data_IF_164284880689
#
_entry.id   IF_164284880689
#
_cell.length_a   1.000
_cell.length_b   1.000
_cell.length_c   1.000
_cell.angle_alpha   90.00
_cell.angle_beta   90.00
_cell.angle_gamma   90.00
#
_symmetry.space_group_name_H-M   'P 1'
#
loop_
_entity.id
_entity.type
_entity.pdbx_description
1 polymer ?
#
# COMPACT_ATOMS: atom_id res chain seq x y z
N UNK A 1 18.82 88.86 -61.89
CA UNK A 1 20.30 87.95 -62.02
C UNK A 1 20.93 88.42 -59.99
N UNK A 2 21.53 87.15 -60.03
CA UNK A 2 22.08 87.09 -58.33
C UNK A 2 23.25 87.03 -58.90
N UNK A 3 23.49 87.83 -57.53
CA UNK A 3 25.61 87.66 -57.38
C UNK A 3 26.00 87.40 -56.43
N UNK A 4 26.42 86.01 -56.51
CA UNK A 4 26.94 84.96 -55.57
C UNK A 4 28.36 85.43 -55.39
N UNK A 5 29.48 84.89 -54.27
CA UNK A 5 30.61 84.31 -54.13
C UNK A 5 31.08 83.11 -54.29
N UNK A 6 31.73 82.13 -54.90
CA UNK A 6 32.54 80.93 -54.87
C UNK A 6 33.06 80.74 -53.24
N UNK A 7 32.41 79.58 -53.09
CA UNK A 7 32.78 78.85 -51.85
C UNK A 7 34.22 78.57 -51.97
N UNK A 8 34.70 78.28 -52.83
CA UNK A 8 36.21 77.26 -53.24
C UNK A 8 36.97 78.81 -53.38
N UNK A 9 36.77 79.74 -54.52
CA UNK A 9 38.24 80.93 -54.99
C UNK A 9 37.80 82.19 -54.11
N UNK A 10 36.20 82.53 -53.78
CA UNK A 10 36.09 83.58 -53.24
C UNK A 10 35.81 84.77 -54.31
N UNK A 11 35.80 84.30 -55.13
CA UNK A 11 35.19 85.47 -56.37
C UNK A 11 33.86 85.49 -56.36
N UNK A 12 33.33 87.12 -57.09
CA UNK A 12 31.94 86.96 -57.15
C UNK A 12 31.63 86.61 -58.37
N UNK A 13 30.40 86.28 -59.14
CA UNK A 13 29.76 85.48 -60.24
C UNK A 13 28.48 85.94 -60.04
N UNK A 14 27.96 86.58 -61.02
CA UNK A 14 26.24 86.85 -61.47
C UNK A 14 25.72 85.03 -62.14
N UNK A 15 24.47 84.78 -61.33
CA UNK A 15 23.60 83.55 -61.70
C UNK A 15 22.64 84.19 -62.59
N UNK A 16 21.05 83.88 -63.34
CA UNK A 16 20.09 83.77 -63.36
C UNK A 16 19.05 83.15 -61.85
N UNK A 17 18.13 83.70 -61.56
CA UNK A 17 17.44 83.71 -60.28
C UNK A 17 16.81 82.42 -60.52
N UNK A 18 16.81 81.18 -61.26
CA UNK A 18 15.96 80.53 -62.08
C UNK A 18 16.88 79.27 -61.99
N UNK A 19 18.22 79.47 -61.73
CA UNK A 19 19.25 78.32 -61.81
C UNK A 19 19.58 77.67 -60.57
N UNK A 20 19.22 76.09 -60.61
CA UNK A 20 19.22 75.50 -59.32
C UNK A 20 20.48 74.89 -59.27
N UNK A 21 21.59 75.13 -59.72
CA UNK A 21 23.05 75.06 -59.40
C UNK A 21 23.96 75.76 -60.28
N UNK A 22 25.06 76.54 -60.19
CA UNK A 22 25.64 77.06 -60.84
C UNK A 22 27.44 76.64 -60.95
N UNK A 23 28.05 77.08 -62.02
CA UNK A 23 29.12 76.50 -62.03
C UNK A 23 30.35 77.87 -62.17
N UNK A 24 31.47 77.98 -60.83
CA UNK A 24 31.52 79.09 -61.00
C UNK A 24 32.71 78.88 -62.22
N UNK A 25 32.75 80.21 -62.98
CA UNK A 25 33.44 80.34 -64.13
C UNK A 25 35.22 80.52 -63.97
N UNK A 26 35.64 81.21 -62.81
CA UNK A 26 36.65 81.19 -62.61
C UNK A 26 37.81 80.39 -61.97
N UNK A 27 36.58 79.03 -61.56
CA UNK A 27 37.39 77.88 -60.99
C UNK A 27 36.73 76.71 -61.42
N UNK A 28 35.89 76.43 -61.71
CA UNK A 28 35.01 75.42 -62.24
C UNK A 28 34.32 74.38 -61.40
N UNK A 29 34.34 75.27 -59.77
CA UNK A 29 33.55 74.71 -58.41
C UNK A 29 31.98 74.66 -59.12
N UNK A 30 31.42 73.58 -59.31
CA UNK A 30 30.14 73.26 -59.00
C UNK A 30 29.28 73.87 -57.60
N UNK A 31 28.38 74.88 -57.29
CA UNK A 31 27.79 75.15 -56.14
C UNK A 31 26.64 76.04 -55.93
N UNK A 32 25.76 75.18 -55.37
CA UNK A 32 24.35 75.12 -55.16
C UNK A 32 24.13 76.72 -54.65
N UNK A 33 23.31 77.51 -55.35
CA UNK A 33 23.02 78.95 -54.76
C UNK A 33 22.70 78.69 -53.20
N UNK A 34 23.16 79.86 -52.51
CA UNK A 34 22.34 80.01 -50.96
C UNK A 34 20.41 79.75 -50.69
N UNK A 35 20.06 80.26 -51.80
CA UNK A 35 18.88 79.84 -51.67
C UNK A 35 18.43 78.63 -52.10
N UNK A 36 18.95 77.50 -52.57
CA UNK A 36 18.67 76.28 -53.13
C UNK A 36 18.96 75.79 -52.01
N UNK A 37 20.36 75.87 -50.81
CA UNK A 37 20.99 75.19 -50.03
C UNK A 37 19.58 75.42 -48.85
N UNK A 38 19.62 76.69 -48.87
CA UNK A 38 17.91 76.27 -47.48
C UNK A 38 17.00 76.14 -47.50
N UNK A 39 16.69 75.83 -49.16
CA UNK A 39 15.41 75.10 -49.52
C UNK A 39 15.45 73.56 -49.04
N UNK A 40 16.64 73.32 -49.76
CA UNK A 40 17.02 71.70 -49.21
C UNK A 40 17.29 71.18 -48.36
N UNK A 41 17.57 72.30 -46.89
CA UNK A 41 17.95 71.87 -45.73
C UNK A 41 16.45 72.17 -44.87
N UNK A 42 15.43 73.12 -45.70
CA UNK A 42 14.30 73.23 -45.39
C UNK A 42 13.28 72.05 -45.55
N UNK A 43 13.89 70.91 -46.68
CA UNK A 43 13.34 69.60 -46.98
C UNK A 43 13.61 68.67 -45.99
N UNK A 44 14.98 68.75 -46.12
CA UNK A 44 15.87 67.63 -44.99
C UNK A 44 15.16 67.73 -43.57
N UNK A 45 14.58 68.93 -43.07
CA UNK A 45 14.06 69.14 -42.04
C UNK A 45 13.01 68.68 -42.05
N UNK A 46 12.26 68.78 -42.77
CA UNK A 46 10.21 68.43 -43.06
C UNK A 46 10.59 66.96 -43.29
N UNK A 47 11.54 66.11 -44.39
CA UNK A 47 11.52 64.44 -43.96
C UNK A 47 11.90 64.24 -42.17
N UNK A 48 12.68 64.34 -42.16
CA UNK A 48 13.36 64.18 -40.68
C UNK A 48 12.01 64.66 -39.73
N UNK A 49 11.38 65.55 -39.83
CA UNK A 49 10.24 65.23 -38.91
C UNK A 49 9.24 65.10 -39.44
N UNK A 50 9.01 64.78 -40.31
CA UNK A 50 7.75 63.33 -41.17
C UNK A 50 8.61 62.27 -40.54
N UNK A 51 9.36 61.75 -40.91
CA UNK A 51 9.79 60.67 -40.35
C UNK A 51 9.89 60.27 -38.78
N UNK A 52 10.12 61.56 -37.70
CA UNK A 52 9.89 61.10 -36.73
C UNK A 52 8.46 61.01 -36.02
N UNK A 53 7.68 61.70 -36.91
CA UNK A 53 6.12 62.08 -36.37
C UNK A 53 5.35 59.96 -37.39
N UNK A 54 6.04 59.92 -37.92
CA UNK A 54 5.72 57.91 -38.65
C UNK A 54 6.17 57.58 -37.39
N UNK A 55 7.04 57.53 -37.39
CA UNK A 55 7.94 56.57 -36.37
C UNK A 55 7.06 56.82 -35.11
N UNK A 56 6.74 57.65 -34.35
CA UNK A 56 5.87 58.15 -32.94
C UNK A 56 4.63 57.68 -32.98
N UNK A 57 3.58 57.60 -34.66
CA UNK A 57 2.66 56.61 -34.98
C UNK A 57 3.05 55.41 -34.85
N UNK A 58 3.64 54.96 -35.35
CA UNK A 58 4.52 53.21 -35.52
C UNK A 58 4.16 52.96 -33.90
N UNK A 59 4.90 53.51 -33.16
CA UNK A 59 5.28 53.16 -31.74
C UNK A 59 4.45 53.50 -31.19
N UNK A 60 3.14 54.41 -30.75
CA UNK A 60 1.91 54.63 -30.11
C UNK A 60 1.22 53.64 -30.83
N UNK A 61 0.89 52.66 -31.96
CA UNK A 61 -0.13 51.75 -32.56
C UNK A 61 0.59 50.20 -31.84
N UNK A 62 1.66 49.89 -31.48
CA UNK A 62 2.55 48.67 -31.40
C UNK A 62 2.38 49.35 -29.56
N UNK A 63 2.49 50.08 -28.99
CA UNK A 63 2.06 50.21 -27.78
C UNK A 63 0.44 49.96 -27.62
N UNK A 64 -0.51 50.27 -28.32
CA UNK A 64 -1.67 50.00 -27.85
C UNK A 64 -1.82 48.19 -28.58
N UNK A 65 -1.82 47.53 -29.72
CA UNK A 65 -1.76 46.42 -29.75
C UNK A 65 -1.14 45.62 -28.93
N UNK A 66 0.15 45.97 -28.20
CA UNK A 66 0.83 45.20 -27.05
C UNK A 66 0.00 45.22 -25.97
N UNK A 67 -0.89 46.60 -25.49
CA UNK A 67 -1.46 46.97 -24.42
C UNK A 67 -2.96 45.96 -24.77
N UNK A 68 -3.46 45.82 -26.08
CA UNK A 68 -4.89 45.00 -26.32
C UNK A 68 -4.22 43.04 -25.91
N UNK A 69 -3.47 43.18 -26.79
CA UNK A 69 -2.97 41.17 -26.58
C UNK A 69 -2.65 41.37 -24.92
N UNK A 70 -1.97 42.17 -23.94
CA UNK A 70 -1.83 41.85 -22.69
C UNK A 70 -2.83 42.09 -21.76
N UNK A 71 -3.82 42.70 -22.19
CA UNK A 71 -5.24 42.89 -21.66
C UNK A 71 -5.53 41.63 -21.60
N UNK A 72 -6.02 41.07 -22.86
CA UNK A 72 -6.50 39.83 -23.60
C UNK A 72 -5.61 39.00 -22.75
N UNK A 73 -4.35 38.67 -22.54
CA UNK A 73 -3.69 37.62 -22.39
C UNK A 73 -3.93 37.55 -20.39
N UNK A 74 -3.87 38.51 -20.05
CA UNK A 74 -4.33 38.86 -18.22
C UNK A 74 -5.96 38.26 -17.97
N UNK A 75 -6.93 38.49 -18.79
CA UNK A 75 -8.11 38.20 -19.29
C UNK A 75 -8.20 36.79 -19.17
N UNK A 76 -7.90 36.11 -20.27
CA UNK A 76 -7.81 34.22 -20.07
C UNK A 76 -6.73 33.71 -19.28
N UNK A 77 -6.33 34.33 -19.11
CA UNK A 77 -5.33 33.67 -17.42
C UNK A 77 -6.38 33.29 -16.19
N UNK A 78 -6.74 34.61 -15.87
CA UNK A 78 -7.71 35.03 -14.66
C UNK A 78 -9.02 33.64 -15.15
N UNK A 79 -9.57 33.90 -16.41
CA UNK A 79 -10.68 32.76 -16.15
C UNK A 79 -10.22 31.54 -16.23
N UNK A 80 -9.00 31.03 -17.02
CA UNK A 80 -8.45 29.94 -16.67
C UNK A 80 -8.41 29.16 -14.96
N UNK A 81 -7.55 30.51 -14.05
CA UNK A 81 -7.52 30.50 -12.76
C UNK A 81 -8.57 29.84 -11.90
N UNK A 82 -9.59 30.43 -12.67
CA UNK A 82 -11.46 30.74 -11.46
C UNK A 82 -11.80 29.24 -11.96
N UNK A 83 -11.76 28.59 -13.42
CA UNK A 83 -12.35 27.64 -13.79
C UNK A 83 -11.55 26.63 -12.81
N UNK A 84 -9.96 26.57 -12.61
CA UNK A 84 -9.38 25.49 -12.20
C UNK A 84 -9.49 25.53 -10.40
N UNK A 85 -9.87 26.80 -9.76
CA UNK A 85 -10.32 27.21 -8.44
C UNK A 85 -11.89 26.29 -8.51
N UNK A 86 -12.69 26.63 -9.41
CA UNK A 86 -13.65 25.89 -9.31
C UNK A 86 -13.73 24.38 -9.43
N UNK A 87 -13.00 23.68 -10.34
CA UNK A 87 -12.71 22.32 -10.45
C UNK A 87 -12.33 21.32 -8.81
N UNK A 88 -11.34 22.19 -8.59
CA UNK A 88 -10.60 22.24 -7.06
C UNK A 88 -11.73 22.06 -5.97
N UNK A 89 -12.04 23.19 -6.10
CA UNK A 89 -13.78 23.16 -4.89
C UNK A 89 -14.75 22.32 -5.02
N UNK A 90 -15.04 22.32 -6.18
CA UNK A 90 -15.84 21.13 -6.29
C UNK A 90 -15.30 19.59 -6.00
N UNK A 91 -14.00 19.41 -6.69
CA UNK A 91 -13.82 18.13 -6.22
C UNK A 91 -13.58 17.45 -4.47
N UNK A 92 -12.84 18.89 -3.78
CA UNK A 92 -12.88 19.36 -2.71
C UNK A 92 -14.48 18.59 -1.93
N UNK A 93 -15.79 19.43 -2.37
CA UNK A 93 -16.56 18.66 -1.65
C UNK A 93 -17.76 17.61 -2.32
N UNK A 94 -17.27 17.13 -3.02
CA UNK A 94 -17.56 15.43 -3.24
C UNK A 94 -16.51 14.75 -2.76
N UNK A 95 -15.55 14.86 -2.51
CA UNK A 95 -14.16 14.02 -1.60
C UNK A 95 -14.89 14.34 -0.13
N UNK A 96 -15.40 15.11 0.16
CA UNK A 96 -15.60 15.61 1.64
C UNK A 96 -17.46 15.22 1.42
N UNK A 97 -17.82 14.83 0.92
CA UNK A 97 -19.53 14.64 0.69
C UNK A 97 -19.24 12.90 0.96
N UNK A 98 -17.99 12.18 0.65
CA UNK A 98 -17.89 10.68 0.08
C UNK A 98 -17.24 10.11 1.45
N UNK A 99 -16.21 11.14 1.83
CA UNK A 99 -15.52 10.47 3.33
C UNK A 99 -16.49 10.60 4.25
N UNK A 100 -17.89 11.59 4.31
CA UNK A 100 -18.76 11.52 5.53
C UNK A 100 -19.76 10.25 5.28
N UNK A 101 -19.89 9.86 3.95
CA UNK A 101 -21.20 8.78 4.07
C UNK A 101 -20.00 7.52 4.36
N UNK A 102 -19.21 7.53 3.78
CA UNK A 102 -17.66 6.89 4.37
C UNK A 102 -17.25 6.44 5.58
N UNK A 103 -17.60 7.63 6.41
CA UNK A 103 -17.51 7.04 7.86
C UNK A 103 -18.78 6.87 8.47
N UNK A 104 -20.55 6.96 8.08
CA UNK A 104 -21.54 6.76 8.49
C UNK A 104 -22.01 4.90 7.96
N UNK A 105 -21.07 4.72 7.39
CA UNK A 105 -20.95 3.08 7.05
C UNK A 105 -19.97 2.16 8.32
N UNK A 106 -19.19 2.89 8.23
CA UNK A 106 -18.19 2.39 9.49
C UNK A 106 -18.94 2.52 10.72
N UNK A 107 -19.76 3.67 11.35
CA UNK A 107 -20.66 3.27 12.26
C UNK A 107 -21.95 2.65 12.27
N UNK A 108 -22.52 2.18 10.92
CA UNK A 108 -22.86 1.23 10.75
C UNK A 108 -22.85 -0.63 10.92
N UNK A 109 -21.40 -0.44 10.74
CA UNK A 109 -20.51 -1.82 10.61
C UNK A 109 -20.82 -2.12 9.48
N UNK A 110 -20.76 -1.47 8.50
CA UNK A 110 -20.75 -1.69 7.19
C UNK A 110 -18.98 -1.27 6.30
N UNK A 111 -18.39 -2.53 6.72
CA UNK A 111 -17.15 -1.73 7.18
C UNK A 111 -16.47 -2.10 5.35
N UNK A 112 -17.23 -2.96 4.75
CA UNK A 112 -16.91 -3.27 3.55
C UNK A 112 -16.81 -2.12 2.52
N UNK A 113 -18.54 -1.86 2.25
CA UNK A 113 -18.85 -0.45 1.76
C UNK A 113 -18.41 0.55 2.24
N UNK A 114 -17.98 0.63 3.57
CA UNK A 114 -16.75 2.36 4.28
C UNK A 114 -15.41 1.77 3.63
N UNK A 115 -14.95 0.90 3.10
CA UNK A 115 -13.73 0.54 2.85
C UNK A 115 -14.07 0.59 1.63
N UNK A 116 -14.55 0.44 0.53
CA UNK A 116 -14.70 1.13 -0.88
C UNK A 116 -14.54 2.53 -1.08
N UNK A 117 -15.73 3.15 -0.30
CA UNK A 117 -15.35 4.85 -0.23
C UNK A 117 -14.27 5.13 0.20
N UNK A 118 -13.68 5.02 1.02
CA UNK A 118 -12.27 4.98 1.56
C UNK A 118 -11.16 5.28 0.49
N UNK A 119 -11.26 3.94 -0.01
CA UNK A 119 -10.11 3.50 -1.18
C UNK A 119 -10.71 4.77 -2.50
N UNK A 120 -11.64 4.85 -2.74
CA UNK A 120 -11.94 6.06 -4.12
C UNK A 120 -11.37 7.30 -3.37
N UNK A 121 -10.84 7.51 -2.25
CA UNK A 121 -10.98 8.95 -1.57
C UNK A 121 -8.95 8.88 -1.75
N UNK A 122 -8.23 7.65 -1.71
CA UNK A 122 -7.40 7.88 -1.29
C UNK A 122 -6.10 8.57 -0.70
N UNK A 123 -5.25 9.80 -0.90
CA UNK A 123 -4.73 10.26 0.19
C UNK A 123 -5.73 11.69 0.64
N UNK A 124 -7.17 12.01 0.54
CA UNK A 124 -7.68 12.70 1.02
C UNK A 124 -8.17 12.43 2.48
N UNK A 125 -7.85 13.03 3.08
CA UNK A 125 -7.46 13.20 4.90
C UNK A 125 -6.80 12.03 5.24
N UNK A 126 -7.31 11.24 6.03
CA UNK A 126 -6.54 9.69 6.64
C UNK A 126 -7.42 8.84 6.51
N UNK A 127 -8.40 9.10 4.70
CA UNK A 127 -8.82 7.67 3.81
C UNK A 127 -7.74 6.46 3.73
N UNK A 128 -6.23 6.49 3.83
CA UNK A 128 -5.36 5.41 4.03
C UNK A 128 -5.13 4.80 4.43
N UNK A 129 -5.22 5.76 5.72
CA UNK A 129 -4.98 4.79 7.15
C UNK A 129 -6.22 3.80 7.92
N UNK A 130 -7.66 4.74 7.33
CA UNK A 130 -8.65 4.33 7.53
C UNK A 130 -8.95 3.00 6.36
N UNK A 131 -8.80 2.85 5.69
CA UNK A 131 -8.48 1.25 4.87
C UNK A 131 -8.09 0.65 5.28
N UNK A 132 -6.53 0.89 5.76
CA UNK A 132 -5.96 -0.29 6.80
C UNK A 132 -6.67 -0.47 7.93
N UNK A 133 -7.13 -0.13 8.77
CA UNK A 133 -8.01 -0.66 10.04
C UNK A 133 -9.50 -1.26 9.64
N UNK A 134 -10.00 -1.00 8.51
CA UNK A 134 -11.21 -1.50 7.50
C UNK A 134 -10.26 -2.91 7.08
N UNK A 135 -9.24 -3.43 6.71
CA UNK A 135 -8.86 -4.24 6.11
C UNK A 135 -9.13 -5.39 7.25
N UNK A 136 -8.44 -4.58 8.58
CA UNK A 136 -8.69 -5.52 9.75
C UNK A 136 -9.86 -6.41 10.45
N UNK A 137 -10.77 -4.95 10.33
CA UNK A 137 -12.16 -4.98 10.75
C UNK A 137 -12.79 -6.07 9.96
N UNK A 138 -12.71 -5.86 8.53
CA UNK A 138 -13.51 -6.82 7.58
C UNK A 138 -13.32 -8.56 7.90
N UNK A 139 -11.53 -8.62 8.04
CA UNK A 139 -11.30 -9.81 8.50
C UNK A 139 -11.42 -10.46 9.72
N UNK A 140 -11.25 -9.94 10.93
CA UNK A 140 -12.32 -10.13 11.84
C UNK A 140 -13.49 -10.32 11.54
N UNK A 141 -14.28 -9.71 10.97
CA UNK A 141 -16.03 -9.54 10.58
C UNK A 141 -16.34 -10.98 10.27
N UNK A 142 -15.07 -10.84 9.40
CA UNK A 142 -15.17 -12.39 8.33
C UNK A 142 -14.47 -13.65 9.45
N UNK A 143 -13.81 -13.72 10.07
CA UNK A 143 -13.94 -15.07 11.28
C UNK A 143 -14.74 -15.13 12.28
N UNK A 144 -15.63 -13.70 12.88
CA UNK A 144 -16.86 -13.99 13.81
C UNK A 144 -17.83 -14.58 12.90
N UNK A 145 -18.41 -13.96 11.83
CA UNK A 145 -19.24 -14.82 10.57
C UNK A 145 -18.98 -15.88 10.46
N UNK A 146 -17.82 -16.72 10.87
CA UNK A 146 -17.46 -17.86 10.13
C UNK A 146 -18.15 -19.20 11.32
N UNK A 147 -18.42 -20.19 10.98
CA UNK A 147 -19.61 -20.84 12.03
C UNK A 147 -18.18 -22.13 12.42
N UNK A 148 -18.67 -22.96 13.36
CA UNK A 148 -18.10 -23.85 13.82
C UNK A 148 -18.19 -24.85 12.61
N UNK A 149 -16.65 -25.15 12.10
CA UNK A 149 -16.48 -26.61 11.39
C UNK A 149 -16.01 -25.25 10.11
N UNK A 150 -16.08 -24.35 9.79
CA UNK A 150 -15.64 -23.76 8.77
C UNK A 150 -14.51 -23.07 8.62
N UNK A 151 -13.40 -22.53 7.75
CA UNK A 151 -12.26 -22.59 8.02
C UNK A 151 -12.19 -21.19 8.12
N UNK A 152 -11.07 -20.64 8.42
CA UNK A 152 -10.57 -19.03 8.20
C UNK A 152 -8.72 -18.96 7.74
N UNK A 153 -8.83 -17.98 7.25
CA UNK A 153 -7.26 -17.85 6.94
C UNK A 153 -6.95 -16.75 7.97
N UNK A 154 -5.38 -16.96 8.28
CA UNK A 154 -4.45 -16.24 9.18
C UNK A 154 -3.25 -16.44 9.69
N UNK A 155 -2.36 -15.64 9.51
CA UNK A 155 -1.06 -15.83 9.21
C UNK A 155 -0.51 -16.36 7.87
N UNK A 156 0.75 -16.61 8.08
CA UNK A 156 1.72 -17.29 6.91
C UNK A 156 2.43 -18.18 7.08
N UNK A 157 2.72 -19.20 6.55
CA UNK A 157 3.85 -20.06 6.55
C UNK A 157 4.03 -21.08 5.65
N UNK A 158 5.46 -21.67 5.54
CA UNK A 158 5.97 -21.93 4.82
C UNK A 158 5.67 -23.67 4.64
N UNK A 159 4.89 -23.78 3.34
CA UNK A 159 4.15 -25.00 3.10
C UNK A 159 4.06 -25.94 1.94
N UNK A 160 4.85 -25.39 0.81
CA UNK A 160 5.25 -26.14 -0.40
C UNK A 160 6.61 -26.51 -0.39
N UNK A 161 7.65 -25.54 0.06
CA UNK A 161 9.18 -25.94 0.35
C UNK A 161 9.28 -25.13 -0.76
N UNK A 162 9.05 -24.36 -1.23
CA UNK A 162 9.61 -23.22 -2.14
C UNK A 162 9.56 -21.89 -1.97
N UNK A 163 10.75 -22.22 -0.97
CA UNK A 163 10.77 -20.22 -0.57
C UNK A 163 11.21 -19.48 -1.78
N UNK A 164 10.65 -19.53 -2.91
CA UNK A 164 10.57 -18.24 -3.70
C UNK A 164 9.52 -17.64 -4.24
N UNK A 165 8.47 -18.62 -3.36
CA UNK A 165 7.28 -17.95 -3.88
C UNK A 165 6.64 -17.02 -2.20
N UNK A 166 7.88 -17.00 -1.37
CA UNK A 166 7.22 -16.61 -0.27
C UNK A 166 6.14 -17.63 0.45
N UNK A 167 6.03 -17.64 1.88
CA UNK A 167 5.07 -18.09 2.97
C UNK A 167 4.03 -18.12 2.36
N UNK A 168 3.54 -19.47 2.30
CA UNK A 168 1.17 -19.78 1.91
C UNK A 168 0.88 -19.05 3.07
N UNK A 169 -0.61 -18.85 3.20
CA UNK A 169 -2.03 -18.42 4.11
C UNK A 169 -1.66 -19.72 5.02
N UNK A 170 -2.32 -19.75 6.02
CA UNK A 170 -2.72 -20.63 6.88
C UNK A 170 -4.18 -21.00 7.00
N UNK A 171 -4.66 -21.72 6.63
CA UNK A 171 -5.91 -22.07 7.15
C UNK A 171 -6.01 -23.21 8.57
N UNK A 172 -7.13 -22.27 8.76
CA UNK A 172 -7.67 -23.15 10.27
C UNK A 172 -9.15 -23.24 10.10
N UNK A 173 -9.46 -24.58 10.89
CA UNK A 173 -10.63 -25.10 11.27
C UNK A 173 -11.34 -24.59 12.61
N UNK A 174 -12.40 -23.74 12.51
CA UNK A 174 -13.09 -23.50 13.36
C UNK A 174 -13.57 -24.84 14.65
N UNK A 175 -12.90 -24.75 15.94
CA UNK A 175 -12.97 -25.63 16.56
C UNK A 175 -14.52 -25.14 17.58
N UNK A 176 -14.44 -23.68 17.88
CA UNK A 176 -14.92 -23.76 18.75
C UNK A 176 -15.50 -22.51 18.98
N UNK A 177 -16.53 -21.31 19.34
CA UNK A 177 -16.73 -20.08 19.47
C UNK A 177 -16.87 -19.39 21.27
N UNK A 178 -16.28 -18.44 21.47
CA UNK A 178 -17.15 -18.38 23.15
C UNK A 178 -16.73 -16.44 22.49
N UNK A 179 -18.28 -16.20 22.63
CA UNK A 179 -18.44 -14.37 22.41
C UNK A 179 -17.31 -13.59 20.98
N UNK A 180 -15.93 -13.02 21.24
CA UNK A 180 -15.21 -12.78 20.90
C UNK A 180 -14.40 -13.37 20.51
N UNK A 181 -14.16 -14.45 21.30
CA UNK A 181 -12.94 -15.31 21.09
C UNK A 181 -13.43 -16.50 20.50
N UNK A 182 -12.55 -17.25 19.23
CA UNK A 182 -12.46 -18.17 18.81
C UNK A 182 -11.17 -19.13 19.05
N UNK A 183 -11.61 -20.20 18.89
CA UNK A 183 -10.45 -21.71 18.96
C UNK A 183 -10.28 -22.09 17.70
N UNK A 184 -9.54 -22.18 16.90
CA UNK A 184 -8.91 -22.68 15.35
C UNK A 184 -8.02 -24.00 16.00
N UNK A 185 -7.62 -24.67 14.65
CA UNK A 185 -6.98 -25.27 14.54
C UNK A 185 -6.40 -25.26 13.21
N UNK A 186 -5.05 -25.75 12.86
CA UNK A 186 -4.92 -25.73 11.52
C UNK A 186 -5.56 -26.63 10.66
N UNK A 187 -6.19 -26.48 9.17
CA UNK A 187 -6.86 -27.62 8.69
C UNK A 187 -5.84 -28.43 8.54
N UNK A 188 -4.64 -28.32 8.20
CA UNK A 188 -3.42 -29.46 7.61
C UNK A 188 -2.49 -29.31 8.22
N UNK A 189 -1.61 -30.44 8.60
CA UNK A 189 -0.26 -30.74 9.06
C UNK A 189 0.22 -30.35 8.35
N UNK A 190 1.03 -28.88 9.20
CA UNK A 190 1.56 -27.78 8.40
C UNK A 190 3.45 -28.00 8.79
N UNK A 191 3.84 -29.07 9.62
CA UNK A 191 5.27 -29.01 9.75
C UNK A 191 5.16 -31.01 10.04
N UNK A 192 6.73 -31.13 10.12
CA UNK A 192 7.09 -32.46 10.99
C UNK A 192 7.80 -32.07 12.11
N UNK A 193 7.67 -32.35 13.23
CA UNK A 193 8.27 -32.26 14.69
C UNK A 193 8.27 -32.98 15.35
N UNK A 194 8.96 -33.88 16.10
CA UNK A 194 9.38 -34.69 16.82
C UNK A 194 8.66 -33.76 18.04
N UNK A 195 7.69 -34.87 19.09
CA UNK A 195 7.07 -33.80 20.62
C UNK A 195 8.34 -33.69 21.34
N UNK A 196 9.60 -34.16 21.56
CA UNK A 196 10.46 -33.77 22.11
C UNK A 196 11.86 -34.33 21.25
N UNK A 197 13.26 -33.70 21.32
CA UNK A 197 14.60 -34.09 20.41
C UNK A 197 14.84 -34.60 21.07
N UNK A 198 14.88 -35.21 22.17
CA UNK A 198 15.52 -36.57 23.04
C UNK A 198 14.26 -37.39 23.96
N UNK A 199 14.80 -38.71 23.74
CA UNK A 199 14.11 -39.80 25.02
C UNK A 199 14.48 -39.45 25.84
N UNK A 200 13.56 -38.68 26.89
CA UNK A 200 13.12 -38.28 28.03
C UNK A 200 12.23 -38.30 28.61
N UNK A 201 11.92 -38.46 30.31
CA UNK A 201 10.62 -38.05 30.69
C UNK A 201 10.24 -36.70 30.40
N UNK A 202 9.37 -37.10 29.70
CA UNK A 202 8.83 -35.55 28.99
C UNK A 202 7.39 -35.41 29.19
N UNK A 203 6.96 -33.89 29.40
CA UNK A 203 5.46 -33.89 29.77
C UNK A 203 5.11 -32.46 28.68
N UNK A 204 3.92 -31.77 28.46
CA UNK A 204 3.83 -30.70 27.62
C UNK A 204 4.89 -29.54 28.00
N UNK A 205 4.99 -29.06 29.27
CA UNK A 205 5.44 -28.35 30.23
C UNK A 205 7.25 -28.29 29.49
N UNK A 206 7.66 -28.62 29.21
CA UNK A 206 9.11 -28.96 29.17
C UNK A 206 9.12 -29.84 27.40
N UNK A 207 8.54 -29.95 26.69
CA UNK A 207 8.82 -30.30 25.43
C UNK A 207 8.88 -29.43 24.47
N UNK A 208 10.08 -29.78 23.88
CA UNK A 208 10.78 -28.89 22.52
C UNK A 208 10.14 -28.68 21.38
N UNK A 209 8.76 -29.54 21.28
CA UNK A 209 7.40 -29.09 20.58
C UNK A 209 7.01 -27.92 21.38
N UNK A 210 6.51 -27.84 22.32
CA UNK A 210 5.37 -26.61 23.20
C UNK A 210 6.39 -25.09 22.96
N UNK A 211 7.93 -25.33 23.27
CA UNK A 211 8.99 -24.73 23.24
C UNK A 211 8.90 -23.86 21.72
N UNK A 212 8.82 -25.00 20.65
CA UNK A 212 8.80 -24.35 19.01
C UNK A 212 7.51 -23.61 18.69
N UNK A 213 6.30 -24.25 19.13
CA UNK A 213 4.83 -23.16 18.87
C UNK A 213 5.06 -21.78 19.53
N UNK A 214 5.53 -21.48 20.88
CA UNK A 214 5.55 -20.60 21.48
C UNK A 214 6.85 -19.60 21.48
N UNK A 215 7.15 -19.94 20.57
CA UNK A 215 8.83 -19.13 20.01
C UNK A 215 8.54 -19.10 18.51
N UNK A 216 9.66 -19.42 17.72
CA UNK A 216 9.79 -19.88 16.19
C UNK A 216 8.56 -19.67 15.32
N UNK A 217 7.44 -20.81 15.89
CA UNK A 217 6.52 -20.91 15.01
C UNK A 217 5.40 -19.22 14.95
N UNK A 218 5.62 -19.15 16.28
CA UNK A 218 4.82 -17.48 16.50
C UNK A 218 5.43 -16.74 15.75
N UNK A 219 6.89 -16.31 15.46
CA UNK A 219 7.38 -15.08 15.31
C UNK A 219 7.68 -15.41 13.81
N UNK A 220 7.42 -16.81 13.29
CA UNK A 220 7.60 -16.30 11.61
C UNK A 220 6.06 -16.67 10.72
N UNK A 221 5.19 -17.24 11.98
CA UNK A 221 3.73 -17.08 11.06
C UNK A 221 2.61 -16.24 11.44
N UNK A 222 2.96 -14.93 12.03
CA UNK A 222 2.02 -13.99 12.38
C UNK A 222 2.97 -12.65 12.22
N UNK A 223 2.35 -11.77 11.30
CA UNK A 223 2.74 -10.21 11.82
C UNK A 223 2.55 -9.68 13.18
N UNK A 224 3.46 -8.65 13.58
CA UNK A 224 3.44 -8.00 14.89
C UNK A 224 1.83 -7.48 15.47
N UNK A 225 0.55 -7.54 14.18
CA UNK A 225 -0.31 -6.87 14.51
C UNK A 225 -1.23 -8.22 14.52
N UNK A 226 -1.23 -9.14 13.96
CA UNK A 226 -1.55 -10.78 14.26
C UNK A 226 -1.79 -11.45 15.77
N UNK A 227 0.03 -11.11 16.29
CA UNK A 227 0.35 -11.42 17.60
C UNK A 227 -0.19 -11.05 18.57
N UNK A 228 -1.18 -10.22 18.58
CA UNK A 228 -1.79 -8.98 19.24
C UNK A 228 -3.04 -9.38 19.41
N UNK A 229 -3.30 -10.13 18.22
CA UNK A 229 -4.54 -11.07 18.23
C UNK A 229 -4.44 -12.59 19.29
N UNK A 230 -3.77 -12.97 19.59
CA UNK A 230 -3.35 -14.12 20.13
C UNK A 230 -3.21 -14.26 21.61
N UNK A 231 -4.69 -15.35 22.13
CA UNK A 231 -4.67 -15.01 23.48
C UNK A 231 -3.70 -16.05 24.52
N UNK A 232 -3.34 -15.65 25.11
CA UNK A 232 -2.33 -16.43 26.32
C UNK A 232 -3.59 -17.01 27.34
N UNK A 233 -3.64 -18.92 26.77
CA UNK A 233 -4.39 -19.57 27.39
C UNK A 233 -3.60 -20.23 28.38
N UNK A 234 -4.36 -21.08 29.60
CA UNK A 234 -4.18 -21.46 30.58
C UNK A 234 -4.25 -22.81 30.01
N UNK A 235 -3.63 -23.93 29.24
CA UNK A 235 -3.84 -24.93 28.84
C UNK A 235 -3.45 -26.02 29.46
N UNK A 236 -4.51 -26.94 30.24
CA UNK A 236 -4.64 -27.86 31.02
C UNK A 236 -3.77 -29.43 30.98
N UNK A 237 -3.24 -29.51 32.10
CA UNK A 237 -2.13 -30.61 31.72
C UNK A 237 -3.09 -31.67 32.42
N UNK A 238 -3.65 -32.33 31.89
CA UNK A 238 -4.58 -33.83 32.74
C UNK A 238 -3.54 -34.61 31.94
N UNK A 239 -4.17 -35.93 33.22
CA UNK A 239 -3.55 -37.56 32.85
C UNK A 239 -4.27 -37.71 32.10
N UNK A 240 -3.46 -39.13 31.37
CA UNK A 240 -4.05 -40.08 30.35
C UNK A 240 -5.07 -40.39 31.04
N UNK A 241 -6.52 -40.27 30.44
CA UNK A 241 -7.72 -40.83 31.25
C UNK A 241 -7.51 -42.71 30.72
N UNK A 242 -6.85 -42.77 30.35
CA UNK A 242 -6.44 -44.53 29.95
C UNK A 242 -5.60 -45.20 31.15
N UNK A 243 -4.62 -44.32 30.78
CA UNK A 243 -3.23 -44.98 31.53
C UNK A 243 -2.97 -44.14 32.93
N UNK A 244 -3.69 -43.14 33.47
CA UNK A 244 -3.55 -42.41 33.98
C UNK A 244 -1.83 -41.96 34.63
N UNK A 245 -1.02 -42.16 33.31
CA UNK A 245 0.02 -41.30 33.02
C UNK A 245 -0.16 -39.67 33.36
N UNK A 246 0.54 -39.32 34.42
CA UNK A 246 0.78 -37.74 35.00
C UNK A 246 1.07 -36.91 33.57
N UNK A 247 0.35 -35.63 33.48
CA UNK A 247 0.52 -34.64 32.51
C UNK A 247 1.16 -33.67 32.73
N UNK A 248 1.79 -33.87 33.90
CA UNK A 248 2.97 -32.33 34.34
C UNK A 248 1.99 -31.28 34.91
N UNK A 249 2.52 -29.91 34.91
CA UNK A 249 1.75 -29.09 35.43
C UNK A 249 1.21 -28.05 33.86
N UNK A 250 -0.25 -27.40 34.51
CA UNK A 250 -0.80 -26.38 33.21
C UNK A 250 0.42 -25.53 32.79
N UNK A 251 0.29 -24.52 31.92
CA UNK A 251 0.91 -23.83 31.15
C UNK A 251 0.22 -22.52 30.56
N UNK A 252 0.89 -21.89 30.87
CA UNK A 252 0.24 -20.44 29.92
C UNK A 252 0.83 -20.55 28.38
N UNK A 253 0.18 -20.93 27.65
CA UNK A 253 0.23 -20.49 26.00
C UNK A 253 -0.62 -20.06 24.92
N UNK A 254 0.36 -19.20 23.87
CA UNK A 254 -0.34 -18.76 22.75
C UNK A 254 -0.90 -19.31 21.49
N UNK A 255 -0.18 -20.82 21.76
CA UNK A 255 -0.36 -21.66 20.45
C UNK A 255 0.21 -23.15 21.44
N UNK A 256 -1.05 -23.93 20.88
CA UNK A 256 -0.90 -25.60 21.73
C UNK A 256 -1.37 -26.67 20.39
N UNK A 257 -1.27 -27.52 21.34
CA UNK A 257 -1.92 -29.06 20.24
C UNK A 257 -2.71 -29.43 21.55
N UNK A 258 -4.03 -30.02 20.58
CA UNK A 258 -5.32 -30.18 21.80
C UNK A 258 -4.84 -31.85 22.94
N UNK A 259 -5.22 -32.00 23.96
CA UNK A 259 -5.12 -32.78 24.54
C UNK A 259 -6.37 -33.97 24.17
N UNK A 260 -6.37 -35.06 24.27
CA UNK A 260 -6.97 -36.20 24.28
C UNK A 260 -8.29 -35.78 24.65
N UNK A 261 -8.81 -34.95 25.84
CA UNK A 261 -10.31 -34.34 26.17
C UNK A 261 -10.85 -33.16 24.89
N UNK A 262 -10.26 -32.70 24.86
CA UNK A 262 -9.90 -31.61 23.63
C UNK A 262 -10.43 -32.15 22.32
N UNK A 263 -9.42 -33.28 22.42
CA UNK A 263 -9.70 -34.12 20.58
C UNK A 263 -11.55 -34.60 20.80
N UNK A 264 -11.45 -35.17 21.65
CA UNK A 264 -12.84 -35.70 22.09
C UNK A 264 -13.68 -35.10 21.94
N UNK A 265 -13.72 -33.43 22.24
CA UNK A 265 -15.10 -32.74 22.43
C UNK A 265 -15.16 -31.81 21.44
N UNK A 266 -14.06 -31.34 20.62
CA UNK A 266 -14.26 -30.55 19.02
C UNK A 266 -13.85 -31.42 17.73
N UNK A 267 -13.17 -32.49 17.68
CA UNK A 267 -13.05 -33.06 16.72
C UNK A 267 -14.61 -34.08 15.97
N UNK A 268 -15.33 -33.33 16.34
CA UNK A 268 -16.77 -34.29 15.98
C UNK A 268 -16.65 -34.91 14.15
N UNK A 269 -16.24 -33.39 13.45
CA UNK A 269 -16.29 -33.68 11.75
C UNK A 269 -14.56 -33.78 11.35
N UNK A 270 -14.55 -34.29 10.11
CA UNK A 270 -13.58 -35.06 9.37
C UNK A 270 -12.66 -33.99 9.04
N UNK A 271 -13.06 -32.76 8.80
CA UNK A 271 -11.66 -31.81 8.59
C UNK A 271 -11.02 -31.14 10.10
N UNK A 272 -11.71 -31.70 11.15
CA UNK A 272 -11.27 -31.42 12.70
C UNK A 272 -9.96 -33.05 12.77
N UNK A 273 -10.86 -34.31 12.63
CA UNK A 273 -10.41 -35.38 12.58
C UNK A 273 -9.15 -35.43 11.81
N UNK A 274 -8.82 -35.61 10.54
CA UNK A 274 -7.80 -35.81 9.25
C UNK A 274 -7.32 -34.29 9.31
N UNK A 275 -5.82 -34.85 9.72
CA UNK A 275 -4.80 -33.94 8.93
C UNK A 275 -4.43 -34.43 7.67
N UNK A 276 -4.64 -33.59 6.83
CA UNK A 276 -4.38 -33.67 5.41
C UNK A 276 -2.51 -33.42 5.77
N UNK A 277 -2.12 -33.80 5.00
CA UNK A 277 -0.52 -33.56 4.80
C UNK A 277 -0.39 -33.30 3.49
N UNK A 278 0.71 -32.41 3.17
CA UNK A 278 1.29 -31.98 2.27
C UNK A 278 2.39 -32.25 1.52
N UNK A 279 3.37 -32.72 -0.13
CA UNK A 279 4.39 -33.37 -0.34
C UNK A 279 5.30 -32.43 0.53
N UNK A 280 5.53 -31.45 1.36
CA UNK A 280 6.37 -30.90 1.88
C UNK A 280 6.95 -31.41 3.63
N UNK A 281 5.35 -31.36 4.08
CA UNK A 281 5.79 -32.05 5.32
C UNK A 281 6.07 -33.94 5.14
N UNK A 282 5.85 -34.16 4.32
CA UNK A 282 6.23 -35.46 4.39
C UNK A 282 7.80 -35.93 3.71
N UNK A 283 8.30 -34.50 2.42
CA UNK A 283 9.60 -34.65 2.63
C UNK A 283 10.34 -34.44 3.95
N UNK A 284 9.86 -33.72 4.75
CA UNK A 284 10.18 -34.06 6.66
C UNK A 284 10.34 -35.50 7.11
N UNK A 285 9.60 -36.20 6.24
CA UNK A 285 9.57 -37.39 7.43
C UNK A 285 8.28 -37.88 7.78
N UNK A 286 7.48 -36.99 7.75
CA UNK A 286 5.97 -37.45 8.37
C UNK A 286 5.27 -38.44 7.42
N UNK A 287 4.43 -39.69 8.38
CA UNK A 287 3.97 -40.96 7.36
C UNK A 287 2.65 -40.23 6.76
N UNK A 288 2.48 -40.49 5.24
CA UNK A 288 1.60 -40.58 4.69
C UNK A 288 0.86 -41.52 4.09
N UNK A 289 -0.74 -41.50 4.41
CA UNK A 289 -2.08 -42.32 3.83
C UNK A 289 -2.28 -41.98 2.97
N UNK A 290 -1.42 -42.70 1.74
CA UNK A 290 -2.00 -42.96 0.43
C UNK A 290 -3.51 -42.82 -0.10
N UNK A 291 -4.10 -43.23 0.57
CA UNK A 291 -5.31 -43.04 0.49
C UNK A 291 -6.06 -42.28 0.80
N UNK A 292 -6.22 -40.97 1.85
CA UNK A 292 -6.88 -40.40 2.87
C UNK A 292 -5.86 -38.82 2.50
N UNK A 293 -4.76 -39.12 2.13
CA UNK A 293 -3.07 -37.75 1.63
C UNK A 293 -3.69 -36.89 3.31
N UNK A 294 -3.28 -38.39 4.45
CA UNK A 294 -3.48 -37.47 5.73
C UNK A 294 -1.99 -38.26 6.62
N UNK A 295 -1.71 -37.59 7.69
CA UNK A 295 -0.55 -38.20 8.34
C UNK A 295 -1.06 -37.89 9.68
N UNK A 296 -0.16 -38.41 10.35
CA UNK A 296 -0.87 -38.81 12.00
C UNK A 296 0.18 -37.52 12.71
N UNK A 297 -0.75 -37.06 13.96
CA UNK A 297 -0.52 -36.04 14.45
C UNK A 297 -0.20 -36.34 16.07
N UNK A 298 0.21 -35.28 16.44
CA UNK A 298 0.92 -35.36 18.35
C UNK A 298 -0.49 -34.63 18.43
N UNK A 299 -0.72 -35.43 20.03
CA UNK A 299 -1.62 -34.63 21.25
C UNK A 299 -0.95 -34.12 22.22
N UNK A 300 -1.34 -33.53 23.54
CA UNK A 300 -0.26 -33.07 24.33
C UNK A 300 -0.43 -33.82 25.61
N UNK A 301 -1.38 -34.64 25.80
CA UNK A 301 -1.56 -35.32 26.72
C UNK A 301 -0.67 -36.66 26.43
N UNK A 302 0.26 -37.37 27.48
CA UNK A 302 1.35 -38.36 27.48
C UNK A 302 0.31 -39.34 27.46
N UNK A 303 1.50 -40.12 26.89
CA UNK A 303 0.83 -41.86 26.41
C UNK A 303 0.73 -42.53 27.73
N UNK A 304 0.94 -44.41 27.15
CA UNK A 304 1.55 -44.80 28.54
C UNK A 304 2.55 -44.78 29.36
N UNK A 305 3.48 -44.16 29.32
CA UNK A 305 4.52 -43.49 30.23
C UNK A 305 4.83 -42.38 29.10
N UNK A 306 5.65 -41.54 30.45
CA UNK A 306 6.21 -39.68 29.87
C UNK A 306 7.27 -40.10 28.84
N UNK A 307 7.59 -41.12 28.46
CA UNK A 307 8.34 -40.79 27.22
C UNK A 307 7.56 -41.29 26.01
N UNK A 308 6.79 -41.27 25.87
CA UNK A 308 5.52 -41.20 25.02
C UNK A 308 4.65 -40.05 25.09
N UNK A 309 4.02 -39.64 23.84
CA UNK A 309 2.65 -38.85 23.39
C UNK A 309 1.55 -39.55 22.63
N UNK A 310 0.46 -39.10 23.26
CA UNK A 310 -0.60 -39.70 22.76
C UNK A 310 -0.89 -38.78 21.18
N UNK A 311 -1.42 -39.44 20.22
CA UNK A 311 -1.61 -38.77 18.72
C UNK A 311 -2.83 -39.28 18.45
N UNK A 312 -3.35 -38.79 17.11
CA UNK A 312 -4.11 -39.06 16.09
C UNK A 312 -3.28 -39.85 14.80
N UNK A 313 -4.57 -40.78 14.29
CA UNK A 313 -3.81 -41.77 13.32
C UNK A 313 -4.35 -40.63 12.14
N UNK A 314 -3.59 -41.06 11.07
CA UNK A 314 -4.05 -40.75 10.01
C UNK A 314 -5.33 -40.74 9.11
N UNK A 315 -5.68 -41.90 9.90
CA UNK A 315 -7.40 -42.34 10.13
C UNK A 315 -8.24 -41.30 10.56
N UNK A 316 -7.74 -40.51 11.50
CA UNK A 316 -8.18 -39.74 12.28
C UNK A 316 -8.85 -40.44 13.44
N UNK A 317 -8.40 -41.76 13.67
CA UNK A 317 -8.53 -42.34 15.43
C UNK A 317 -7.62 -41.76 16.49
N UNK A 318 -7.97 -41.69 17.46
CA UNK A 318 -7.59 -41.38 18.88
C UNK A 318 -6.53 -42.29 19.21
N UNK A 319 -5.49 -42.55 19.68
CA UNK A 319 -4.42 -43.30 20.53
C UNK A 319 -4.02 -43.00 21.88
N UNK A 320 -4.62 -43.63 22.84
CA UNK A 320 -4.25 -43.20 24.38
C UNK A 320 -2.95 -43.63 24.79
N UNK A 321 -2.63 -45.06 24.11
CA UNK A 321 -1.48 -45.77 24.26
C UNK A 321 0.03 -44.77 23.90
N UNK A 322 -0.04 -43.90 22.77
CA UNK A 322 0.78 -42.65 22.69
C UNK A 322 1.95 -43.18 21.88
N UNK A 323 2.85 -42.75 21.37
CA UNK A 323 4.65 -43.00 20.62
C UNK A 323 5.35 -41.99 21.26
N UNK A 324 6.97 -42.89 21.07
CA UNK A 324 7.99 -42.33 21.41
C UNK A 324 8.19 -40.95 21.03
N UNK A 325 8.29 -39.87 21.97
CA UNK A 325 8.14 -38.61 21.56
C UNK A 325 9.27 -38.28 20.60
N UNK A 326 10.32 -38.98 20.51
CA UNK A 326 11.33 -39.03 19.38
C UNK A 326 11.10 -39.39 17.76
N UNK A 327 9.60 -39.94 17.67
CA UNK A 327 9.26 -40.20 16.45
C UNK A 327 9.53 -38.61 15.53
N UNK A 328 9.77 -39.32 14.23
CA UNK A 328 10.23 -38.71 13.41
C UNK A 328 8.89 -38.40 12.08
N UNK A 329 8.30 -39.44 12.46
CA UNK A 329 6.76 -39.98 11.55
C UNK A 329 5.54 -38.94 11.72
N UNK A 330 5.60 -38.29 12.78
CA UNK A 330 4.68 -36.78 13.40
C UNK A 330 4.24 -36.10 12.98
N UNK A 331 3.22 -35.06 12.44
CA UNK A 331 3.46 -33.96 12.30
C UNK A 331 2.43 -33.04 13.03
N UNK A 332 2.53 -31.95 12.99
CA UNK A 332 1.84 -30.92 14.04
C UNK A 332 0.03 -30.26 12.91
N UNK A 333 -0.51 -30.08 14.42
CA UNK A 333 -1.53 -28.99 13.93
C UNK A 333 -1.71 -28.48 14.72
N UNK A 334 -1.23 -27.09 14.82
CA UNK A 334 -1.16 -26.14 15.80
C UNK A 334 -2.75 -25.96 16.33
N UNK A 335 -2.81 -25.09 17.15
CA UNK A 335 -3.98 -24.91 17.95
C UNK A 335 -3.99 -23.15 18.72
N UNK A 336 -4.55 -22.37 18.59
CA UNK A 336 -4.91 -21.04 19.52
C UNK A 336 -6.49 -21.08 19.76
N UNK A 337 -6.46 -20.01 20.39
CA UNK A 337 -7.83 -18.89 20.79
C UNK A 337 -6.82 -17.34 20.04
N UNK A 338 -8.28 -16.95 19.15
CA UNK A 338 -7.81 -15.17 18.86
C UNK A 338 -8.97 -14.67 19.44
N UNK A 339 -8.47 -13.19 19.75
CA UNK A 339 -9.34 -12.53 19.95
C UNK A 339 -10.04 -11.95 18.46
N UNK A 340 -10.99 -11.53 18.10
CA UNK A 340 -11.78 -11.61 16.99
C UNK A 340 -12.84 -9.96 17.51
N UNK A 341 -12.30 -9.96 18.16
CA UNK A 341 -12.90 -8.19 18.46
C UNK A 341 -12.87 -7.27 17.65
N UNK A 342 -13.78 -6.41 17.13
CA UNK A 342 -13.61 -5.16 16.28
C UNK A 342 -13.69 -4.24 17.25
N UNK A 343 -12.11 -3.51 17.62
CA UNK A 343 -12.21 -2.15 18.15
C UNK A 343 -11.74 -1.46 17.37
N UNK A 344 -11.57 -0.14 17.68
CA UNK A 344 -11.43 0.93 16.61
C UNK A 344 -11.48 1.56 15.44
N UNK A 345 -12.33 1.12 14.92
CA UNK A 345 -12.84 1.66 13.69
C UNK A 345 -13.63 2.79 13.17
N UNK A 346 -13.36 3.80 14.47
CA UNK A 346 -13.97 5.48 14.57
C UNK A 346 -12.83 6.48 13.70
#
# INVERSE_FOLDING_TARGET
>A
MLVINCENCGKQFEMQNTDTSAVCPHCGTHQVPPRMKQFLEEERKKRIEIQKRTNAIIAKEKARKRKTIWTSIISTVSIIALIVVGINLYSFIDNSLTYKTASDHVRNGEYREAYELFNTLGEFKDSSDRCKALEIAIQKQTMLNTDVGGIIKFGSYEQDGNIANGQEEIEWVVLAKDSNKMLVMTSDCIEQKKYNETYVATTWETSDLRKWLNSEFIETAFSDEQKSYLLTTTVKSEKNPVHHTHGGYDTEDKVFILSISEYEKYCTYDEAKLGKINPYVVSKGAYENLTLHTGHWWLRTPGIAMGRAAYVTSSGTLTYYGEIIESVIYCVRPVMWIDVSINDVE
#
